data_IF_089587540716
#
_entry.id   IF_089587540716
#
_cell.length_a   1.000
_cell.length_b   1.000
_cell.length_c   1.000
_cell.angle_alpha   90.00
_cell.angle_beta   90.00
_cell.angle_gamma   90.00
#
_symmetry.space_group_name_H-M   'P 1'
#
loop_
_entity.id
_entity.type
_entity.pdbx_description
1 polymer ?
#
# COMPACT_ATOMS: atom_id res chain seq x y z
N UNK A 1 13.06 -12.74 -11.16
CA UNK A 1 11.67 -12.82 -10.09
C UNK A 1 11.93 -11.99 -8.82
N UNK A 2 11.39 -10.40 -9.08
CA UNK A 2 11.35 -9.67 -8.05
C UNK A 2 10.12 -9.83 -7.50
N UNK A 3 9.99 -11.13 -6.70
CA UNK A 3 9.04 -11.59 -5.92
C UNK A 3 8.71 -10.52 -4.39
N UNK A 4 8.41 -9.40 -5.10
CA UNK A 4 7.72 -8.51 -3.88
C UNK A 4 6.91 -8.75 -3.40
N UNK A 5 6.87 -8.87 -1.72
CA UNK A 5 6.43 -9.24 -1.10
C UNK A 5 4.59 -8.73 -1.17
N UNK A 6 3.58 -9.79 -1.84
CA UNK A 6 2.51 -9.07 -1.39
C UNK A 6 2.00 -7.90 -0.48
N UNK A 7 1.75 -6.54 -0.86
CA UNK A 7 0.76 -5.70 0.05
C UNK A 7 -0.26 -6.30 1.04
N UNK A 8 0.03 -5.89 2.56
CA UNK A 8 -1.11 -5.92 2.85
C UNK A 8 -1.60 -5.00 4.20
N UNK A 9 -2.66 -5.19 4.34
CA UNK A 9 -2.74 -4.07 5.41
C UNK A 9 -2.06 -4.01 6.66
N UNK A 10 -1.36 -2.83 6.64
CA UNK A 10 -0.48 -2.32 8.00
C UNK A 10 0.40 -2.01 6.70
N UNK A 11 0.79 -2.17 5.62
CA UNK A 11 1.87 -2.15 5.08
C UNK A 11 2.32 -0.49 3.86
N UNK A 12 3.20 -0.04 4.63
CA UNK A 12 3.28 1.31 3.87
C UNK A 12 4.22 0.57 2.17
N UNK A 13 3.11 1.06 1.18
CA UNK A 13 3.56 0.84 -0.06
C UNK A 13 3.55 2.17 -1.01
N UNK A 14 4.72 2.13 -2.10
CA UNK A 14 4.41 3.08 -2.82
C UNK A 14 4.01 2.60 -4.17
N UNK A 15 2.91 3.88 -4.67
CA UNK A 15 1.79 3.38 -6.35
C UNK A 15 3.10 4.23 -7.14
N UNK A 16 3.31 3.19 -8.06
CA UNK A 16 4.29 3.95 -8.59
C UNK A 16 3.23 4.36 -10.08
N UNK A 17 1.85 4.39 -10.34
CA UNK A 17 1.38 4.71 -11.04
C UNK A 17 1.16 6.22 -10.61
N UNK A 18 1.08 6.50 -9.57
CA UNK A 18 0.27 8.03 -8.99
C UNK A 18 1.88 8.85 -8.62
N UNK A 19 3.26 8.10 -8.07
CA UNK A 19 4.13 8.35 -7.61
C UNK A 19 3.69 8.22 -5.49
N UNK A 20 2.36 8.40 -5.52
CA UNK A 20 2.09 8.11 -3.89
C UNK A 20 2.69 6.88 -2.62
N UNK A 21 2.89 7.60 -1.56
CA UNK A 21 3.54 6.54 -0.76
C UNK A 21 1.59 7.14 0.07
N UNK A 22 1.10 5.51 0.56
CA UNK A 22 0.65 5.67 1.63
C UNK A 22 0.57 3.59 1.89
N UNK A 23 -0.61 3.76 2.85
CA UNK A 23 -0.69 2.70 3.52
C UNK A 23 -1.73 1.97 3.49
N UNK A 24 -1.38 0.51 3.04
CA UNK A 24 -2.96 -0.53 3.03
C UNK A 24 -3.56 -0.61 4.09
N UNK A 25 -4.75 0.45 3.86
CA UNK A 25 -5.87 0.08 5.26
C UNK A 25 -6.66 -1.17 5.18
N UNK A 26 -7.39 -1.22 3.83
CA UNK A 26 -7.64 -2.82 3.59
C UNK A 26 -7.44 -3.56 2.34
N UNK A 27 -7.51 -4.73 2.16
CA UNK A 27 -7.56 -5.72 1.36
C UNK A 27 -8.65 -6.05 0.56
N UNK A 28 -9.22 -5.82 -0.79
CA UNK A 28 -10.42 -6.87 -0.81
C UNK A 28 -10.46 -7.58 -1.87
N UNK A 29 -10.92 -8.84 -2.00
CA UNK A 29 -10.29 -9.71 -2.77
C UNK A 29 -9.62 -9.75 -3.65
N UNK A 30 -8.20 -9.91 -2.50
CA UNK A 30 -6.87 -9.91 -2.67
C UNK A 30 -6.45 -9.37 -3.85
N UNK A 31 -7.21 -8.81 -4.32
CA UNK A 31 -6.49 -7.99 -5.81
C UNK A 31 -6.94 -6.06 -5.71
N UNK A 32 -7.78 -5.88 -4.93
CA UNK A 32 -8.06 -4.73 -4.92
C UNK A 32 -7.84 -4.14 -3.04
N UNK A 33 -7.00 -3.32 -3.22
CA UNK A 33 -6.04 -2.08 -1.82
C UNK A 33 -6.75 -1.20 -2.02
N UNK A 34 -7.24 -0.94 -0.65
CA UNK A 34 -7.24 0.99 0.11
C UNK A 34 -5.99 1.23 0.55
N UNK A 35 -6.21 2.43 0.29
CA UNK A 35 -4.57 2.80 0.95
C UNK A 35 -4.88 4.26 0.91
N UNK A 36 -4.64 4.53 2.60
CA UNK A 36 -4.31 6.02 3.30
C UNK A 36 -3.14 6.75 2.86
N UNK A 37 -3.75 7.76 3.06
CA UNK A 37 -2.37 8.77 2.64
C UNK A 37 -1.48 8.17 4.08
N UNK A 38 -0.04 8.59 3.61
CA UNK A 38 0.97 8.20 4.76
C UNK A 38 0.94 9.84 5.36
N UNK A 39 0.93 10.80 4.97
CA UNK A 39 1.18 11.96 6.32
C UNK A 39 -0.02 13.12 5.75
N UNK A 40 -0.95 13.28 6.72
CA UNK A 40 -1.89 13.88 6.49
C UNK A 40 -3.44 13.33 6.55
N UNK A 41 -4.36 13.93 7.51
CA UNK A 41 -5.68 13.54 7.09
C UNK A 41 -6.37 12.97 5.56
N UNK A 42 -5.60 12.57 4.68
CA UNK A 42 -5.93 12.98 3.45
C UNK A 42 -6.63 11.57 3.04
N UNK A 43 -7.91 11.63 2.21
CA UNK A 43 -8.74 11.02 0.99
C UNK A 43 -7.88 9.51 0.87
N UNK A 44 -8.37 8.37 1.51
CA UNK A 44 -8.15 6.91 0.82
C UNK A 44 -8.65 6.77 -0.76
N UNK A 45 -7.63 6.12 -1.18
CA UNK A 45 -8.18 5.62 -2.76
C UNK A 45 -7.45 4.22 -2.66
N UNK A 46 -8.10 3.89 -4.05
CA UNK A 46 -7.98 2.10 -4.21
C UNK A 46 -6.94 2.07 -5.63
N UNK A 47 -6.36 0.78 -4.96
CA UNK A 47 -5.21 0.07 -6.02
C UNK A 47 -5.77 -1.64 -6.46
N UNK A 48 -6.31 -1.29 -7.90
CA UNK A 48 -6.17 -2.49 -8.02
C UNK A 48 -5.72 -3.63 -8.99
N UNK A 49 -4.25 -3.16 -8.68
CA UNK A 49 -3.08 -3.91 -9.31
C UNK A 49 -2.23 -3.96 -8.59
N UNK A 50 -2.14 -5.14 -7.56
CA UNK A 50 -0.90 -5.34 -6.66
C UNK A 50 0.87 -5.21 -7.31
N UNK A 51 0.94 -5.20 -8.24
CA UNK A 51 1.98 -5.33 -9.41
C UNK A 51 2.69 -3.97 -9.14
N UNK A 52 1.73 -3.08 -9.01
CA UNK A 52 2.03 -1.31 -9.36
C UNK A 52 2.41 -0.82 -7.88
N UNK A 53 2.37 -1.66 -6.53
CA UNK A 53 2.16 -1.27 -5.26
C UNK A 53 3.67 -1.79 -4.62
N UNK A 54 4.87 -0.86 -4.60
CA UNK A 54 5.94 -1.77 -3.80
C UNK A 54 5.76 -1.21 -2.23
N UNK A 55 5.52 -2.26 -1.54
CA UNK A 55 6.11 -2.35 0.41
C UNK A 55 7.34 -1.35 0.26
N UNK A 56 7.14 -0.10 0.88
CA UNK A 56 8.67 0.47 0.98
C UNK A 56 8.60 0.58 2.79
N UNK A 57 7.96 -0.32 3.35
CA UNK A 57 8.11 0.05 5.11
C UNK A 57 6.88 -1.30 5.68
N UNK A 58 7.17 -2.28 5.44
CA UNK A 58 6.78 -3.80 6.37
C UNK A 58 6.10 -3.03 7.22
N UNK A 59 4.48 -4.19 7.42
CA UNK A 59 4.04 -3.45 9.10
C UNK A 59 4.68 -3.61 10.18
N UNK A 60 5.78 -4.67 9.82
CA UNK A 60 6.12 -5.34 11.36
C UNK A 60 6.94 -4.35 11.74
N UNK A 61 7.83 -3.24 11.02
CA UNK A 61 9.25 -2.34 11.27
C UNK A 61 8.39 -1.15 11.30
N UNK A 62 7.20 -0.83 11.10
CA UNK A 62 6.48 0.42 11.45
C UNK A 62 6.36 0.72 12.75
N UNK A 63 6.80 1.54 13.34
CA UNK A 63 6.55 2.08 15.10
C UNK A 63 5.90 3.00 14.25
N UNK A 64 4.37 2.85 14.72
CA UNK A 64 3.53 3.86 14.90
C UNK A 64 3.74 5.25 16.45
#
# INVERSE_FOLDING_TARGET
MTGGRKPWVGDQVHDAVTGREGIVSDVRSGTTYVLRHLYGGGLTWTATAPQRLTVTLPREDRTD
#
